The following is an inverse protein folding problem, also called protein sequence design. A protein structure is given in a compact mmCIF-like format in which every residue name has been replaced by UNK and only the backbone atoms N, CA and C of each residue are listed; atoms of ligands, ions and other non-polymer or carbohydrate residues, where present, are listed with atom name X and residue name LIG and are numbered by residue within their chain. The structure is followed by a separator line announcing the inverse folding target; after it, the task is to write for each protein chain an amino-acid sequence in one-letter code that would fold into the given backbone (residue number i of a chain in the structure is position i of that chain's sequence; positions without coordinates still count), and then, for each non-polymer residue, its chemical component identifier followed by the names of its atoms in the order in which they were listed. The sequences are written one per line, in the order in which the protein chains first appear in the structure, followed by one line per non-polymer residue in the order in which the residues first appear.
data_IF_020244555913
#
_entry.id   IF_020244555913
#
_cell.length_a   1.000
_cell.length_b   1.000
_cell.length_c   1.000
_cell.angle_alpha   90.00
_cell.angle_beta   90.00
_cell.angle_gamma   90.00
#
_symmetry.space_group_name_H-M   'P 1'
#
loop_
_entity.id
_entity.type
_entity.pdbx_description
1 polymer ?
#
# COMPACT_ATOMS: atom_id res chain seq x y z
N UNK A 1 8.29 26.75 -16.75
CA UNK A 1 9.21 26.50 -17.97
C UNK A 1 8.84 25.01 -18.77
N UNK A 2 8.69 24.05 -17.58
CA UNK A 2 8.08 22.58 -18.17
C UNK A 2 7.30 22.52 -18.62
N UNK A 3 5.74 23.07 -18.24
CA UNK A 3 4.74 22.82 -18.52
C UNK A 3 4.77 24.12 -20.08
N UNK A 4 5.46 24.98 -19.86
CA UNK A 4 5.30 25.30 -21.65
C UNK A 4 6.21 24.74 -22.83
N UNK A 5 6.97 24.05 -21.89
CA UNK A 5 7.87 23.10 -23.22
C UNK A 5 7.10 22.03 -23.87
N UNK A 6 6.51 21.42 -23.13
CA UNK A 6 5.34 19.75 -22.91
C UNK A 6 4.41 20.55 -23.99
N UNK A 7 3.80 21.37 -23.68
CA UNK A 7 2.49 21.69 -24.39
C UNK A 7 1.49 20.59 -23.70
N UNK A 8 1.11 19.92 -22.90
CA UNK A 8 0.59 19.14 -22.42
C UNK A 8 -0.78 19.29 -22.32
N UNK A 9 -1.62 18.45 -22.63
CA UNK A 9 -3.40 18.66 -22.80
C UNK A 9 -3.82 18.96 -21.46
N UNK A 10 -3.25 18.02 -20.39
CA UNK A 10 -3.89 17.99 -19.24
C UNK A 10 -2.65 17.47 -18.16
N UNK A 11 -3.24 18.26 -17.19
CA UNK A 11 -1.93 17.57 -15.67
C UNK A 11 -2.83 17.30 -14.70
N UNK A 12 -2.22 15.99 -14.67
CA UNK A 12 -2.31 15.13 -13.09
C UNK A 12 -1.74 15.27 -11.93
N UNK A 13 -1.90 16.05 -11.10
CA UNK A 13 -1.79 15.88 -9.76
C UNK A 13 -2.17 15.12 -8.91
N UNK A 14 -1.30 13.81 -8.30
CA UNK A 14 -1.34 12.91 -7.58
C UNK A 14 -1.38 12.88 -5.75
N UNK A 15 -1.37 14.21 -5.36
CA UNK A 15 -0.73 14.99 -4.30
C UNK A 15 0.40 15.02 -4.51
N UNK A 16 1.33 14.96 -3.02
CA UNK A 16 2.13 15.38 -2.46
C UNK A 16 3.11 16.82 -2.77
N UNK A 17 4.09 17.13 -1.96
CA UNK A 17 4.42 19.18 -2.41
C UNK A 17 4.95 18.79 -3.35
N UNK A 18 5.77 17.98 -4.34
CA UNK A 18 5.87 18.79 -5.96
C UNK A 18 4.45 18.91 -6.66
N UNK A 19 3.50 18.26 -6.65
CA UNK A 19 2.17 18.42 -7.16
C UNK A 19 1.85 19.81 -7.01
N UNK A 20 1.86 20.37 -5.73
CA UNK A 20 1.41 22.29 -5.28
C UNK A 20 1.89 23.19 -6.52
N UNK A 21 3.17 23.08 -6.52
CA UNK A 21 4.08 23.85 -7.68
C UNK A 21 3.55 23.61 -9.05
N UNK A 22 3.78 22.11 -9.43
CA UNK A 22 3.11 21.90 -10.61
C UNK A 22 1.90 22.21 -10.94
N UNK A 23 0.98 22.39 -10.56
CA UNK A 23 -0.69 22.27 -10.63
C UNK A 23 -1.42 23.95 -10.35
N UNK A 24 -0.34 24.91 -9.85
CA UNK A 24 -0.39 26.33 -9.57
C UNK A 24 0.37 26.48 -11.41
N UNK A 25 1.05 26.07 -11.77
CA UNK A 25 1.90 26.33 -12.68
C UNK A 25 0.88 26.23 -14.00
N UNK A 26 0.09 25.08 -13.97
CA UNK A 26 -0.68 24.86 -15.03
C UNK A 26 -1.76 25.67 -15.14
N UNK A 27 -2.33 25.71 -14.05
CA UNK A 27 -3.37 27.11 -13.69
C UNK A 27 -3.55 28.25 -14.06
N UNK A 28 -2.16 28.34 -13.83
CA UNK A 28 -1.58 29.70 -14.68
C UNK A 28 -1.41 30.14 -15.94
N UNK A 29 -0.80 28.65 -16.44
CA UNK A 29 -0.46 28.15 -17.78
C UNK A 29 -2.22 27.72 -18.55
N UNK A 30 -2.96 27.96 -18.06
CA UNK A 30 -4.72 27.61 -18.46
C UNK A 30 -4.43 26.10 -18.89
N UNK A 31 -4.19 25.61 -18.31
CA UNK A 31 -3.75 23.88 -19.05
C UNK A 31 -4.54 23.48 -17.85
N UNK A 32 -5.54 22.40 -18.08
CA UNK A 32 -6.57 21.87 -17.54
C UNK A 32 -5.83 21.14 -16.63
N UNK A 33 -6.19 21.59 -15.39
CA UNK A 33 -5.85 21.00 -13.76
C UNK A 33 -6.94 19.31 -13.42
N UNK A 34 -6.12 18.51 -13.27
CA UNK A 34 -6.84 17.14 -12.79
C UNK A 34 -6.10 16.52 -11.42
N UNK A 35 -6.75 16.58 -10.25
CA UNK A 35 -5.91 15.98 -9.13
C UNK A 35 -6.76 14.63 -8.91
N UNK A 36 -6.33 13.93 -8.36
CA UNK A 36 -6.62 12.46 -7.37
C UNK A 36 -5.92 12.14 -6.27
N UNK A 37 -6.46 12.09 -5.26
CA UNK A 37 -6.93 12.01 -3.79
C UNK A 37 -6.75 10.69 -3.32
N UNK A 38 -5.95 9.82 -3.01
CA UNK A 38 -5.67 8.04 -2.51
C UNK A 38 -6.98 7.99 -1.78
N UNK A 39 -6.50 8.65 -0.30
CA UNK A 39 -6.85 8.66 0.96
C UNK A 39 -8.33 9.43 1.26
N UNK A 40 -9.00 8.74 1.99
CA UNK A 40 -10.05 9.19 2.87
C UNK A 40 -9.90 10.57 3.40
N UNK A 41 -9.17 11.31 3.90
CA UNK A 41 -8.65 12.39 4.00
C UNK A 41 -7.83 13.39 2.61
N UNK A 42 -8.42 14.26 2.68
CA UNK A 42 -7.48 15.11 1.79
C UNK A 42 -6.35 15.72 2.53
N UNK A 43 -5.39 15.38 1.35
CA UNK A 43 -4.19 15.95 1.68
C UNK A 43 -4.12 17.50 1.37
N UNK A 44 -3.02 18.50 2.30
CA UNK A 44 -3.08 19.63 2.11
C UNK A 44 -2.95 20.45 0.62
N UNK A 45 -1.78 19.63 -0.22
CA UNK A 45 -1.19 19.91 -1.26
C UNK A 45 -3.03 19.74 -2.27
N UNK A 46 -3.88 18.99 -1.78
CA UNK A 46 -5.13 18.75 -3.17
C UNK A 46 -6.14 19.39 -2.62
N UNK A 47 -6.34 19.28 -1.08
CA UNK A 47 -6.97 20.70 -0.62
C UNK A 47 -7.15 21.97 -1.15
N UNK A 48 -5.48 22.71 -1.75
CA UNK A 48 -5.46 24.15 -2.11
C UNK A 48 -5.37 23.87 -3.63
N UNK A 49 -5.03 22.64 -4.19
CA UNK A 49 -5.21 22.60 -5.74
C UNK A 49 -6.70 22.62 -6.17
N UNK A 50 -7.54 21.94 -5.17
CA UNK A 50 -9.21 21.55 -5.42
C UNK A 50 -9.90 22.47 -6.17
N UNK A 51 -9.65 23.93 -5.52
CA UNK A 51 -10.58 24.64 -7.02
C UNK A 51 -10.82 24.99 -7.65
N UNK A 52 -9.08 25.07 -7.98
CA UNK A 52 -8.22 25.13 -9.05
C UNK A 52 -8.24 23.85 -10.01
N UNK A 53 -8.80 22.94 -9.59
CA UNK A 53 -9.04 21.81 -10.50
C UNK A 53 -10.16 21.86 -11.39
N UNK A 54 -10.38 21.19 -12.59
CA UNK A 54 -11.51 21.15 -13.32
C UNK A 54 -11.81 19.84 -12.96
N UNK A 55 -11.38 18.77 -12.47
CA UNK A 55 -11.59 17.44 -11.88
C UNK A 55 -10.80 17.48 -10.76
N UNK A 56 -11.89 16.39 -9.63
CA UNK A 56 -11.39 15.93 -8.56
C UNK A 56 -11.72 14.58 -8.42
N UNK A 57 -10.74 13.53 -9.06
CA UNK A 57 -10.48 12.46 -8.55
C UNK A 57 -10.39 11.98 -6.98
N UNK A 58 -11.59 10.84 -6.58
CA UNK A 58 -11.02 10.47 -5.73
C UNK A 58 -11.34 8.47 -5.38
N UNK A 59 -9.60 8.75 -4.52
CA UNK A 59 -9.77 6.85 -4.25
C UNK A 59 -10.79 5.94 -3.54
N UNK A 60 -11.13 7.17 -2.53
CA UNK A 60 -11.85 6.50 -1.29
C UNK A 60 -13.19 7.84 -1.22
N UNK A 61 -13.84 7.69 -0.36
CA UNK A 61 -15.23 8.76 -0.17
C UNK A 61 -14.90 9.34 1.13
N UNK A 62 -14.98 10.53 1.51
CA UNK A 62 -14.66 11.48 2.83
C UNK A 62 -13.88 12.52 2.54
N UNK A 63 -12.98 12.36 1.42
CA UNK A 63 -11.54 13.30 1.05
C UNK A 63 -12.36 14.17 0.69
N UNK A 64 -13.37 14.79 -0.22
CA UNK A 64 -13.93 15.38 -0.97
C UNK A 64 -15.04 15.87 -0.82
N UNK A 65 -16.54 14.91 0.00
CA UNK A 65 -17.80 14.34 -0.48
C UNK A 65 -18.35 15.98 -0.30
N UNK A 66 -17.93 17.52 0.00
CA UNK A 66 -18.52 18.61 -0.39
C UNK A 66 -18.24 19.36 -1.84
N UNK A 67 -17.53 18.80 -2.08
CA UNK A 67 -17.20 19.31 -3.68
C UNK A 67 -17.39 18.79 -4.82
N UNK A 68 -18.69 19.84 -5.08
CA UNK A 68 -19.59 19.28 -6.12
C UNK A 68 -18.80 18.55 -7.24
N UNK A 69 -17.57 18.88 -8.02
CA UNK A 69 -16.86 18.88 -9.12
C UNK A 69 -16.32 17.60 -8.93
N UNK A 70 -15.82 16.38 -7.30
CA UNK A 70 -15.52 15.85 -6.55
C UNK A 70 -16.16 14.29 -7.68
N UNK A 71 -15.16 13.11 -8.13
CA UNK A 71 -15.87 12.07 -8.69
C UNK A 71 -14.85 10.83 -7.68
N UNK A 72 -16.29 9.68 -7.17
CA UNK A 72 -15.40 8.83 -6.98
C UNK A 72 -14.92 7.88 -7.68
N UNK A 73 -13.83 7.21 -8.33
CA UNK A 73 -13.52 6.56 -9.06
C UNK A 73 -12.66 5.28 -8.58
N UNK A 74 -12.20 5.36 -7.37
CA UNK A 74 -11.34 4.50 -6.85
C UNK A 74 -9.80 4.70 -6.81
N UNK A 75 -9.22 3.66 -6.16
CA UNK A 75 -7.35 4.30 -6.60
C UNK A 75 -6.94 3.16 -7.99
N UNK A 76 -5.38 3.68 -8.37
CA UNK A 76 -5.44 3.35 -9.48
C UNK A 76 -4.51 1.85 -8.98
N UNK A 77 -5.04 0.64 -9.65
CA UNK A 77 -4.70 -0.30 -9.68
C UNK A 77 -3.62 -1.00 -10.63
N UNK A 78 -2.37 -2.18 -10.18
CA UNK A 78 -1.37 -2.21 -11.63
C UNK A 78 -2.06 -3.35 -12.09
N UNK A 79 -1.81 -3.35 -13.54
CA UNK A 79 -2.92 -4.27 -14.38
C UNK A 79 -2.47 -5.78 -14.20
N UNK A 80 -1.43 -5.82 -13.57
CA UNK A 80 -0.76 -7.17 -13.23
C UNK A 80 -1.69 -7.97 -11.91
N UNK A 81 -1.69 -6.62 -11.25
CA UNK A 81 -2.19 -7.17 -10.51
C UNK A 81 -4.24 -7.29 -10.72
N UNK A 82 -4.74 -6.27 -11.33
CA UNK A 82 -5.85 -6.93 -11.26
C UNK A 82 -6.33 -7.97 -12.63
N UNK A 83 -5.41 -8.20 -12.83
CA UNK A 83 -5.28 -9.72 -13.51
C UNK A 83 -5.23 -10.81 -12.83
N UNK A 84 -5.49 -10.74 -10.99
CA UNK A 84 -5.32 -11.65 -10.08
C UNK A 84 -7.10 -11.96 -9.73
N UNK A 85 -7.73 -10.66 -10.14
CA UNK A 85 -9.35 -10.60 -9.58
C UNK A 85 -10.35 -11.85 -10.24
N UNK A 86 -9.77 -12.59 -11.27
CA UNK A 86 -10.27 -14.02 -11.86
C UNK A 86 -10.20 -15.08 -11.07
N UNK A 87 -8.99 -14.84 -10.15
CA UNK A 87 -8.53 -16.04 -9.90
C UNK A 87 -8.29 -15.84 -7.85
N UNK A 88 -9.09 -15.29 -7.40
CA UNK A 88 -9.43 -15.18 -5.51
C UNK A 88 -8.54 -16.11 -5.04
N UNK A 89 -7.88 -15.42 -3.89
CA UNK A 89 -7.34 -16.30 -3.14
C UNK A 89 -8.37 -17.93 -2.55
N UNK A 90 -7.83 -18.82 -2.58
CA UNK A 90 -8.61 -19.76 -2.34
C UNK A 90 -7.55 -20.39 -0.90
N UNK A 91 -8.39 -19.29 0.26
CA UNK A 91 -7.51 -20.09 1.38
C UNK A 91 -8.05 -21.44 2.07
N UNK A 92 -7.08 -22.64 2.18
CA UNK A 92 -7.72 -23.49 2.72
C UNK A 92 -8.44 -23.58 3.81
N UNK A 93 -9.27 -24.52 4.21
CA UNK A 93 -10.21 -24.72 5.16
C UNK A 93 -8.77 -25.00 6.71
N UNK A 94 -8.06 -25.83 6.42
CA UNK A 94 -7.05 -26.24 7.33
C UNK A 94 -5.52 -26.08 6.88
N UNK A 95 -4.37 -26.18 7.40
CA UNK A 95 -3.32 -25.56 7.47
C UNK A 95 -2.55 -27.08 8.17
N UNK A 96 -1.84 -27.52 6.84
CA UNK A 96 -0.57 -28.60 7.91
C UNK A 96 0.67 -28.08 7.43
N UNK A 97 1.64 -29.31 7.44
CA UNK A 97 3.20 -29.18 7.41
C UNK A 97 3.35 -29.10 5.95
N UNK A 98 2.39 -29.69 5.04
CA UNK A 98 2.49 -29.99 3.66
C UNK A 98 2.23 -28.73 2.97
N UNK A 99 0.89 -28.16 3.48
CA UNK A 99 0.97 -26.73 3.44
C UNK A 99 -0.07 -26.02 3.84
N UNK A 100 1.59 -25.09 4.77
CA UNK A 100 1.64 -24.60 5.57
C UNK A 100 0.76 -22.73 5.34
N UNK A 101 0.24 -22.13 6.59
CA UNK A 101 -0.13 -20.79 5.82
C UNK A 101 0.99 -20.03 5.66
N UNK A 102 0.73 -19.31 4.36
CA UNK A 102 1.55 -18.20 3.07
C UNK A 102 1.40 -16.92 4.05
N UNK A 103 2.11 -16.71 4.86
CA UNK A 103 2.21 -14.88 5.63
C UNK A 103 3.21 -14.25 4.56
N UNK A 104 2.35 -13.47 3.96
CA UNK A 104 3.29 -12.28 3.55
C UNK A 104 3.29 -11.24 3.98
N UNK A 105 4.54 -10.43 4.69
CA UNK A 105 4.76 -9.10 5.67
C UNK A 105 5.08 -8.59 4.55
N UNK A 106 4.71 -7.13 4.49
CA UNK A 106 4.97 -5.72 3.54
C UNK A 106 4.66 -4.59 4.50
N UNK A 107 6.27 -4.24 4.54
CA UNK A 107 6.69 -2.88 5.12
C UNK A 107 7.00 -1.83 4.13
N UNK A 108 6.22 -2.14 2.80
CA UNK A 108 6.28 -0.85 2.21
C UNK A 108 7.45 -0.46 1.36
N UNK A 109 7.42 0.58 0.76
CA UNK A 109 8.95 0.38 -0.39
C UNK A 109 10.24 0.72 0.56
N UNK A 110 10.11 1.46 1.43
CA UNK A 110 11.31 1.79 2.69
C UNK A 110 11.59 1.20 3.72
N UNK A 111 10.08 0.01 3.86
CA UNK A 111 10.22 -0.89 5.20
C UNK A 111 9.31 -0.34 6.14
N UNK A 112 9.20 -0.90 7.04
CA UNK A 112 8.58 -0.72 8.51
C UNK A 112 9.22 -1.23 9.45
N UNK A 113 10.02 -0.27 10.32
CA UNK A 113 10.70 -0.90 11.53
C UNK A 113 9.34 -1.77 12.77
N UNK A 114 8.49 -1.28 12.73
CA UNK A 114 7.21 -1.41 13.46
C UNK A 114 7.11 -2.76 13.49
N UNK A 115 7.26 -3.11 11.85
CA UNK A 115 6.89 -4.55 11.37
C UNK A 115 7.94 -5.82 11.11
N UNK A 116 9.05 -4.80 11.13
CA UNK A 116 10.16 -5.71 11.34
C UNK A 116 10.60 -6.78 12.78
N UNK A 117 10.21 -5.33 13.64
CA UNK A 117 10.47 -5.85 15.08
C UNK A 117 9.16 -6.50 15.68
N UNK A 118 7.59 -5.90 15.57
CA UNK A 118 6.34 -6.71 15.84
C UNK A 118 6.69 -8.09 15.67
N UNK A 119 6.49 -7.90 14.04
CA UNK A 119 6.47 -9.66 13.92
C UNK A 119 7.21 -10.56 13.91
N UNK A 120 8.53 -10.79 13.81
CA UNK A 120 9.24 -11.71 14.81
C UNK A 120 9.01 -11.50 16.44
N UNK A 121 8.81 -10.82 16.84
CA UNK A 121 7.83 -10.92 18.40
C UNK A 121 6.44 -11.33 18.50
N UNK A 122 5.83 -11.49 18.14
CA UNK A 122 5.24 -12.38 17.96
C UNK A 122 4.92 -13.58 17.50
N UNK A 123 5.80 -13.92 16.58
CA UNK A 123 6.46 -15.45 16.19
C UNK A 123 7.10 -16.36 17.46
N UNK A 124 7.67 -15.41 18.00
CA UNK A 124 8.36 -15.83 19.56
C UNK A 124 7.24 -16.81 20.27
N UNK A 125 6.14 -15.94 20.15
CA UNK A 125 5.42 -16.45 21.16
C UNK A 125 4.78 -17.85 20.61
N UNK A 126 4.66 -17.90 19.65
CA UNK A 126 4.37 -19.02 18.83
C UNK A 126 5.16 -20.79 19.49
N UNK A 127 4.35 -21.75 19.63
CA UNK A 127 4.73 -22.79 19.99
C UNK A 127 5.17 -23.31 18.88
N UNK A 128 6.49 -24.23 18.46
CA UNK A 128 7.24 -24.86 17.61
C UNK A 128 6.42 -25.69 16.44
N UNK A 129 5.19 -26.44 17.09
CA UNK A 129 4.01 -27.27 16.48
C UNK A 129 2.97 -25.94 15.49
N UNK A 130 2.94 -24.87 16.08
CA UNK A 130 2.01 -23.12 15.24
C UNK A 130 3.24 -22.88 14.20
N UNK A 131 4.56 -22.86 14.71
CA UNK A 131 5.81 -22.67 13.31
C UNK A 131 5.67 -23.18 12.61
N UNK A 132 6.02 -24.60 12.71
CA UNK A 132 5.13 -25.12 11.68
C UNK A 132 4.70 -25.04 10.48
N UNK A 133 3.58 -24.96 11.13
CA UNK A 133 2.51 -24.74 10.12
C UNK A 133 2.41 -23.40 9.15
N UNK A 134 4.03 -22.73 9.47
CA UNK A 134 4.27 -21.02 8.89
C UNK A 134 5.21 -21.31 7.41
N UNK A 135 4.58 -20.62 6.52
CA UNK A 135 5.26 -19.96 5.76
C UNK A 135 5.57 -18.59 5.73
N UNK A 136 6.90 -17.44 6.04
CA UNK A 136 6.97 -16.34 5.97
C UNK A 136 7.56 -15.73 4.53
N UNK A 137 7.48 -15.05 4.17
CA UNK A 137 7.75 -13.86 3.38
C UNK A 137 7.77 -12.86 3.89
N UNK A 138 8.80 -11.82 4.08
CA UNK A 138 8.68 -10.84 4.70
C UNK A 138 9.74 -9.59 3.83
N UNK A 139 8.35 -8.81 3.46
CA UNK A 139 9.48 -7.71 2.83
C UNK A 139 10.00 -6.20 3.95
N UNK A 140 10.94 -6.33 4.26
CA UNK A 140 11.51 -5.52 5.10
C UNK A 140 12.11 -3.64 5.16
N UNK A 141 12.60 -4.24 3.81
CA UNK A 141 13.06 -2.74 2.92
C UNK A 141 14.57 -2.81 3.60
N UNK A 142 15.52 -2.49 2.92
CA UNK A 142 16.88 -2.62 2.03
C UNK A 142 17.95 -1.91 3.35
N UNK A 143 17.21 -0.75 4.15
CA UNK A 143 17.75 -0.40 5.18
C UNK A 143 17.88 -1.05 6.21
N UNK A 144 16.98 -1.99 6.44
CA UNK A 144 16.52 -2.86 7.38
C UNK A 144 16.13 -4.51 7.06
N UNK A 145 16.80 -4.69 6.01
CA UNK A 145 17.58 -5.91 6.29
C UNK A 145 18.23 -6.91 7.36
N UNK A 146 19.38 -6.30 7.44
CA UNK A 146 20.20 -7.42 8.01
C UNK A 146 19.71 -6.91 9.32
N UNK A 147 19.12 -6.40 10.64
CA UNK A 147 18.60 -6.25 11.66
C UNK A 147 17.33 -7.27 11.61
N UNK A 148 16.46 -7.08 10.31
CA UNK A 148 15.53 -8.28 10.44
C UNK A 148 15.72 -9.43 10.61
N UNK A 149 17.01 -9.87 9.72
CA UNK A 149 17.75 -11.16 9.78
C UNK A 149 17.89 -11.31 11.17
N UNK A 150 18.80 -10.49 11.98
CA UNK A 150 19.20 -11.05 13.28
C UNK A 150 17.89 -10.78 13.95
N UNK A 151 16.77 -10.44 13.91
CA UNK A 151 15.97 -10.36 14.90
C UNK A 151 14.30 -11.80 14.51
N UNK A 152 15.01 -12.39 12.98
CA UNK A 152 14.39 -13.81 12.89
C UNK A 152 15.30 -14.85 13.69
N UNK A 153 16.39 -14.67 13.65
CA UNK A 153 17.12 -15.55 14.53
C UNK A 153 17.23 -16.04 15.36
N UNK A 154 16.59 -15.13 16.71
CA UNK A 154 15.66 -15.25 17.84
C UNK A 154 14.31 -16.20 18.17
N UNK A 155 13.84 -16.21 16.60
CA UNK A 155 13.00 -17.31 16.58
C UNK A 155 13.16 -18.50 16.19
N UNK A 156 12.28 -19.66 16.78
CA UNK A 156 12.52 -21.20 16.14
C UNK A 156 12.48 -21.70 14.66
N UNK A 157 13.54 -22.42 14.54
CA UNK A 157 13.29 -23.12 13.31
C UNK A 157 12.09 -23.05 12.46
N UNK A 158 11.91 -22.15 11.34
CA UNK A 158 10.61 -22.04 11.14
C UNK A 158 10.85 -21.60 8.98
N UNK A 159 10.35 -21.96 8.33
CA UNK A 159 10.07 -21.32 6.55
C UNK A 159 10.25 -19.90 6.54
N UNK A 160 10.88 -18.98 6.55
CA UNK A 160 11.52 -17.65 6.44
C UNK A 160 11.67 -17.35 5.58
N UNK A 161 11.50 -16.40 4.55
CA UNK A 161 12.43 -15.77 3.51
C UNK A 161 11.80 -14.03 3.73
N UNK A 162 13.28 -13.52 4.17
CA UNK A 162 13.50 -12.50 4.34
C UNK A 162 14.54 -11.54 3.39
N UNK A 163 13.03 -10.61 2.90
CA UNK A 163 13.79 -10.06 1.52
C UNK A 163 13.98 -8.29 1.65
N UNK A 164 15.11 -7.34 0.85
CA UNK A 164 14.93 -5.63 0.81
C UNK A 164 13.20 -5.40 0.13
N UNK A 165 13.29 -6.35 -1.27
CA UNK A 165 11.88 -5.74 -1.69
C UNK A 165 11.53 -6.93 -2.64
N UNK A 166 9.75 -6.73 -2.98
CA UNK A 166 9.11 -7.52 -3.65
C UNK A 166 9.31 -6.82 -4.96
N UNK A 167 9.79 -7.71 -6.57
CA UNK A 167 9.75 -7.07 -7.53
C UNK A 167 8.61 -7.53 -8.28
N UNK A 168 7.96 -8.28 -8.12
CA UNK A 168 6.14 -8.88 -8.23
C UNK A 168 5.51 -8.64 -7.26
N UNK A 169 4.49 -8.18 -7.31
CA UNK A 169 3.56 -8.09 -6.20
C UNK A 169 2.37 -8.87 -6.58
N UNK A 170 2.75 -9.34 -8.09
CA UNK A 170 1.16 -9.97 -8.64
C UNK A 170 1.14 -11.49 -7.73
N UNK A 171 2.39 -11.89 -8.53
CA UNK A 171 2.89 -13.23 -7.67
C UNK A 171 2.97 -13.46 -6.30
N UNK A 172 3.58 -12.46 -5.06
CA UNK A 172 3.24 -12.45 -3.99
C UNK A 172 2.24 -11.93 -3.50
N UNK A 173 1.33 -11.33 -3.67
CA UNK A 173 0.18 -11.90 -3.53
C UNK A 173 -1.27 -12.76 -3.91
N UNK A 174 -0.69 -13.52 -5.30
CA UNK A 174 -1.70 -14.50 -5.60
C UNK A 174 -0.54 -15.93 -4.58
N UNK A 175 0.58 -15.96 -3.72
CA UNK A 175 1.32 -16.62 -3.12
C UNK A 175 0.78 -16.96 -1.78
N UNK A 176 -0.18 -15.55 -1.34
CA UNK A 176 -0.22 -15.26 0.36
C UNK A 176 -1.64 -15.87 0.58
N UNK A 177 -2.07 -17.06 1.68
CA UNK A 177 -2.95 -16.66 2.05
C UNK A 177 -3.05 -15.60 3.38
N UNK A 178 -2.61 -14.83 3.64
CA UNK A 178 -2.49 -13.45 4.71
C UNK A 178 -1.09 -12.82 4.41
N UNK A 179 -2.01 -11.30 4.35
CA UNK A 179 -1.07 -10.02 4.37
C UNK A 179 -0.94 -9.69 5.96
N UNK A 180 0.36 -9.59 6.15
CA UNK A 180 0.28 -7.98 7.21
C UNK A 180 0.95 -7.00 6.99
N UNK A 181 0.30 -5.70 6.43
CA UNK A 181 0.91 -4.70 6.36
C UNK A 181 0.37 -3.32 6.60
N UNK A 182 0.83 -2.28 6.51
CA UNK A 182 0.66 -0.59 6.46
C UNK A 182 -0.85 -0.73 5.86
N UNK A 183 -1.50 -0.01 6.55
CA UNK A 183 -2.94 -0.07 5.63
C UNK A 183 -2.89 1.97 4.88
N UNK A 184 -2.13 1.91 3.73
CA UNK A 184 -1.66 2.61 2.40
C UNK A 184 -2.49 2.28 1.77
N UNK A 185 -3.26 3.58 1.03
CA UNK A 185 -4.60 3.32 0.24
C UNK A 185 -4.45 2.83 -0.89
N UNK A 186 -3.20 2.82 -1.68
CA UNK A 186 -2.89 1.91 -2.60
C UNK A 186 -2.66 0.19 -2.45
N UNK A 187 -2.25 0.22 -1.09
CA UNK A 187 -2.14 -1.00 -0.98
C UNK A 187 -3.31 -2.12 -0.33
N UNK A 188 -4.39 -1.45 0.34
CA UNK A 188 -5.45 -1.47 0.67
C UNK A 188 -6.12 -1.99 -0.40
N UNK A 189 -6.23 -0.53 -1.95
CA UNK A 189 -6.87 -0.83 -3.13
C UNK A 189 -6.22 -2.33 -3.68
N UNK A 190 -4.89 -2.77 -3.72
CA UNK A 190 -4.39 -3.86 -4.10
C UNK A 190 -5.38 -5.33 -3.38
N UNK A 191 -5.18 -5.01 -2.05
CA UNK A 191 -5.25 -6.08 -1.53
C UNK A 191 -7.59 -6.62 -1.75
N UNK A 192 -7.98 -5.45 -2.13
CA UNK A 192 -9.30 -5.43 -2.44
C UNK A 192 -9.83 -6.03 -3.80
N UNK A 193 -8.79 -5.92 -4.75
CA UNK A 193 -9.01 -6.43 -5.78
C UNK A 193 -8.51 -7.74 -5.96
N UNK A 194 -7.15 -7.97 -5.36
CA UNK A 194 -6.96 -9.63 -4.96
C UNK A 194 -7.53 -10.34 -3.89
N UNK A 195 -8.90 -9.80 -3.50
CA UNK A 195 -9.58 -10.66 -2.56
C UNK A 195 -8.38 -11.19 -1.18
N UNK A 196 -7.64 -10.93 -0.85
CA UNK A 196 -6.39 -11.09 -0.01
C UNK A 196 -7.02 -11.08 0.91
N UNK A 197 -6.71 -11.67 2.11
CA UNK A 197 -7.16 -11.42 3.83
C UNK A 197 -5.99 -10.66 4.63
N UNK A 198 -6.23 -9.44 5.11
CA UNK A 198 -5.44 -9.05 5.61
C UNK A 198 -5.50 -8.27 7.20
N UNK A 199 -4.43 -8.28 7.57
CA UNK A 199 -3.97 -7.11 9.02
C UNK A 199 -3.43 -5.97 8.71
N UNK A 200 -4.57 -5.36 8.71
CA UNK A 200 -3.69 -3.69 8.52
C UNK A 200 -2.82 -2.95 9.44
N UNK A 201 -1.83 -2.69 9.53
CA UNK A 201 -1.19 -1.87 10.76
C UNK A 201 -1.11 -0.71 10.35
N UNK A 202 -2.11 0.67 10.65
CA UNK A 202 -1.98 2.05 10.62
C UNK A 202 -0.77 2.78 10.91
N UNK A 203 -0.03 3.32 9.99
CA UNK A 203 1.26 4.14 10.82
C UNK A 203 0.47 5.27 12.58
N UNK A 204 1.41 5.39 12.86
CA UNK A 204 0.99 5.76 14.31
C UNK A 204 0.95 7.41 14.44
N UNK A 205 1.83 7.84 13.49
CA UNK A 205 1.23 9.32 13.32
C UNK A 205 1.12 9.61 11.83
N UNK A 206 0.12 8.82 10.97
CA UNK A 206 -0.13 9.71 9.77
C UNK A 206 -0.97 10.46 9.80
N UNK A 207 -0.33 11.45 8.99
CA UNK A 207 -0.49 13.08 8.78
C UNK A 207 -2.47 13.09 9.24
N UNK A 208 -2.88 13.74 9.54
CA UNK A 208 -4.30 13.93 9.52
C UNK A 208 -5.18 12.38 9.86
N UNK A 209 -4.18 11.54 10.52
CA UNK A 209 -4.74 9.96 10.97
C UNK A 209 -5.94 9.32 9.34
N UNK A 210 -4.97 9.38 8.50
CA UNK A 210 -5.52 8.82 7.39
C UNK A 210 -5.79 7.38 7.15
N UNK A 211 -4.90 6.80 7.71
CA UNK A 211 -4.98 5.48 7.56
C UNK A 211 -5.83 4.44 8.79
N UNK A 212 -6.37 5.21 9.69
CA UNK A 212 -7.47 4.71 10.82
C UNK A 212 -8.31 5.21 10.62
N UNK A 213 -9.44 5.69 9.40
CA UNK A 213 -10.07 5.86 8.87
C UNK A 213 -10.81 5.57 7.55
#
# INVERSE_FOLDING_TARGET
LLIRRLHPDVVLGMGGYVAGPAGIAAWLLRRPLVIHEQNAVAGTTNRWLAPLARHVLCGLSGAFDDVAKAQLVGNPVRKEIVACFDAPAHIPSEFSAERPLRLLVLGGSLGSMPLNEGVPAALETLSDEQLRLLNVHHQCGSAHHDITVQRYSAVSKFNVAIMPFVDDMSAAYQWADLVICRAGALTVAELAVTGTPSILVPLPHAIDDHQTR
#
